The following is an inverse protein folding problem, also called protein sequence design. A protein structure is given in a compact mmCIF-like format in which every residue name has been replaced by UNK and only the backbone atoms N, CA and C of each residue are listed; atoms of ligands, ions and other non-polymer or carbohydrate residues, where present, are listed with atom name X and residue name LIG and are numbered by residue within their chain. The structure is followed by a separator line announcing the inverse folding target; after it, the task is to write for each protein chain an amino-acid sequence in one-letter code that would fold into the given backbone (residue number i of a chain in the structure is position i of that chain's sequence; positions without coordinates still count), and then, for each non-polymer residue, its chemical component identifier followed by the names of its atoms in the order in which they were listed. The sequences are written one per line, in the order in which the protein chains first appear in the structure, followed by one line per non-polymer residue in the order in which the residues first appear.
data_IF_988172031032
#
_entry.id   IF_988172031032
#
_cell.length_a   1.000
_cell.length_b   1.000
_cell.length_c   1.000
_cell.angle_alpha   90.00
_cell.angle_beta   90.00
_cell.angle_gamma   90.00
#
_symmetry.space_group_name_H-M   'P 1'
#
loop_
_entity.id
_entity.type
_entity.pdbx_description
1 polymer ?
#
# COMPACT_ATOMS: atom_id res chain seq x y z
N UNK A 1 -0.10 6.68 -25.02
CA UNK A 1 -1.00 7.23 -23.97
C UNK A 1 -1.88 7.97 -24.09
N UNK A 2 -3.10 7.70 -24.19
CA UNK A 2 -4.21 8.78 -24.45
C UNK A 2 -4.80 9.28 -23.11
N UNK A 3 -4.57 8.80 -22.12
CA UNK A 3 -5.64 8.71 -20.57
C UNK A 3 -5.42 9.93 -20.24
N UNK A 4 -4.14 11.17 -20.33
CA UNK A 4 -3.95 12.22 -19.51
C UNK A 4 -4.93 13.02 -20.09
N UNK A 5 -5.28 12.89 -21.49
CA UNK A 5 -6.28 14.32 -22.02
C UNK A 5 -7.69 14.76 -21.55
N UNK A 6 -7.89 14.36 -20.18
CA UNK A 6 -9.45 14.23 -20.25
C UNK A 6 -9.41 14.03 -18.42
N UNK A 7 -8.23 14.88 -17.81
CA UNK A 7 -7.97 14.58 -16.28
C UNK A 7 -8.16 15.81 -15.90
N UNK A 8 -9.10 16.69 -15.00
CA UNK A 8 -8.45 17.96 -14.29
C UNK A 8 -8.06 17.54 -13.25
N UNK A 9 -6.89 17.74 -13.30
CA UNK A 9 -6.06 17.35 -12.09
C UNK A 9 -6.34 17.52 -10.73
N UNK A 10 -7.02 18.43 -10.14
CA UNK A 10 -7.66 18.77 -9.11
C UNK A 10 -8.50 17.45 -8.57
N UNK A 11 -9.60 16.85 -9.67
CA UNK A 11 -10.83 16.09 -8.79
C UNK A 11 -9.95 14.64 -8.48
N UNK A 12 -8.84 14.03 -8.56
CA UNK A 12 -8.33 13.20 -7.99
C UNK A 12 -7.07 13.32 -6.90
N UNK A 13 -6.76 15.02 -6.49
CA UNK A 13 -5.66 15.16 -5.61
C UNK A 13 -5.36 14.87 -4.69
N UNK A 14 -6.54 14.68 -3.71
CA UNK A 14 -6.68 13.72 -2.75
C UNK A 14 -6.61 12.07 -2.46
N UNK A 15 -6.64 11.59 -3.39
CA UNK A 15 -6.59 9.92 -3.38
C UNK A 15 -5.57 10.16 -4.14
N UNK A 16 -4.71 10.49 -4.76
CA UNK A 16 -3.58 10.56 -5.46
C UNK A 16 -2.46 10.48 -4.79
N UNK A 17 -2.78 11.72 -3.48
CA UNK A 17 -1.84 11.63 -2.50
C UNK A 17 -1.73 10.39 -1.16
N UNK A 18 -2.94 9.90 -0.96
CA UNK A 18 -3.17 8.83 -0.27
C UNK A 18 -2.12 7.24 -1.05
N UNK A 19 -2.53 7.67 -2.36
CA UNK A 19 -1.85 6.46 -3.01
C UNK A 19 -0.27 6.78 -3.22
N UNK A 20 0.11 8.06 -3.13
CA UNK A 20 1.53 8.30 -3.25
C UNK A 20 2.48 8.08 -1.52
N UNK A 21 1.42 8.02 -0.85
CA UNK A 21 1.38 7.91 0.83
C UNK A 21 1.94 6.40 0.91
N UNK A 22 1.35 5.86 0.26
CA UNK A 22 1.04 4.16 0.51
C UNK A 22 1.86 3.86 -0.82
N UNK A 23 2.70 4.50 -1.49
CA UNK A 23 4.11 3.91 -2.57
C UNK A 23 4.94 4.34 -1.15
N UNK A 24 5.34 4.99 -0.41
CA UNK A 24 6.08 5.82 0.05
C UNK A 24 6.53 4.95 1.14
N UNK A 25 4.94 4.52 1.97
CA UNK A 25 5.03 3.14 3.12
C UNK A 25 5.86 1.98 2.62
N UNK A 26 5.42 1.51 1.34
CA UNK A 26 5.00 0.17 1.08
C UNK A 26 6.62 0.27 0.50
N UNK A 27 7.47 1.42 0.03
CA UNK A 27 9.09 1.13 -0.27
C UNK A 27 9.79 0.97 0.87
N UNK A 28 9.23 1.97 1.74
CA UNK A 28 10.07 2.23 3.45
C UNK A 28 10.23 0.27 3.88
N UNK A 29 8.87 -0.25 4.10
CA UNK A 29 8.66 -1.85 4.50
C UNK A 29 9.65 -2.50 3.75
N UNK A 30 10.03 -2.13 2.54
CA UNK A 30 10.85 -3.32 1.36
C UNK A 30 12.39 -2.61 1.99
N UNK A 31 12.75 -1.47 2.20
CA UNK A 31 13.62 -0.90 2.41
C UNK A 31 14.33 -2.01 3.85
N UNK A 32 13.37 -1.45 4.76
CA UNK A 32 13.74 -2.23 6.47
C UNK A 32 13.71 -3.45 6.50
N UNK A 33 12.58 -4.44 5.66
CA UNK A 33 12.78 -5.96 5.34
C UNK A 33 13.82 -6.54 5.04
N UNK A 34 14.23 -5.79 3.93
CA UNK A 34 15.79 -5.93 2.93
C UNK A 34 16.97 -5.82 4.41
N UNK A 35 16.41 -5.17 4.71
CA UNK A 35 18.02 -4.32 6.08
C UNK A 35 17.80 -4.96 7.53
N UNK A 36 16.39 -5.95 7.28
CA UNK A 36 16.46 -6.56 8.42
C UNK A 36 17.23 -8.02 8.06
N UNK A 37 16.39 -8.77 7.05
CA UNK A 37 17.60 -10.00 6.49
C UNK A 37 18.93 -9.58 6.45
N UNK A 38 19.56 -9.19 5.66
CA UNK A 38 21.30 -8.67 6.05
C UNK A 38 21.64 -8.49 7.27
N UNK A 39 21.42 -8.16 8.27
CA UNK A 39 21.77 -7.99 9.40
C UNK A 39 21.39 -8.56 10.60
N UNK A 40 20.41 -9.85 9.89
CA UNK A 40 19.39 -10.84 11.17
C UNK A 40 18.73 -9.76 12.05
N UNK A 41 18.21 -8.65 11.24
CA UNK A 41 17.78 -7.89 12.73
C UNK A 41 15.84 -7.90 12.99
N UNK A 42 15.79 -9.01 13.67
CA UNK A 42 14.30 -9.72 13.97
C UNK A 42 12.98 -8.28 14.51
N UNK A 43 13.82 -7.66 15.36
CA UNK A 43 12.53 -6.50 15.63
C UNK A 43 12.54 -5.61 14.52
N UNK A 44 13.20 -4.78 13.38
CA UNK A 44 13.31 -4.46 12.35
C UNK A 44 12.34 -5.18 11.79
N UNK A 45 12.36 -6.21 11.13
CA UNK A 45 11.35 -6.96 10.21
C UNK A 45 10.02 -6.77 10.71
N UNK A 46 9.95 -7.27 12.45
CA UNK A 46 8.60 -7.05 13.22
C UNK A 46 8.10 -5.75 12.38
N UNK A 47 9.09 -4.33 12.84
CA UNK A 47 8.54 -2.99 12.69
C UNK A 47 7.99 -2.72 11.36
N UNK A 48 9.07 -3.84 10.25
CA UNK A 48 8.35 -3.11 8.82
C UNK A 48 7.00 -3.87 8.40
N UNK A 49 6.83 -5.43 9.27
CA UNK A 49 5.36 -5.94 9.24
C UNK A 49 4.43 -4.92 9.39
N UNK A 50 4.23 -4.17 11.19
CA UNK A 50 3.89 -3.48 11.06
C UNK A 50 3.49 -2.25 10.83
N UNK A 51 4.04 -1.65 9.78
CA UNK A 51 3.90 -0.03 8.64
C UNK A 51 2.66 -0.51 7.65
N UNK A 52 2.53 -2.19 7.86
CA UNK A 52 0.88 -2.73 6.59
C UNK A 52 -0.11 -1.95 7.15
N UNK A 53 -0.42 -2.12 8.47
CA UNK A 53 -2.14 -1.55 8.99
C UNK A 53 -1.89 0.41 8.40
N UNK A 54 -0.71 1.13 8.17
CA UNK A 54 -0.63 2.48 7.72
C UNK A 54 -1.17 2.06 6.11
N UNK A 55 -0.59 1.30 5.39
CA UNK A 55 -1.17 1.00 4.03
C UNK A 55 -2.61 0.72 4.03
N UNK A 56 -3.05 -0.19 4.84
CA UNK A 56 -4.29 -0.43 4.76
C UNK A 56 -5.21 0.55 5.02
N UNK A 57 -5.18 1.82 6.11
CA UNK A 57 -5.78 2.73 6.50
C UNK A 57 -5.66 3.32 5.20
N UNK A 58 -4.26 3.75 4.80
CA UNK A 58 -4.43 4.53 3.19
C UNK A 58 -5.03 4.24 2.14
N UNK A 59 -5.15 3.14 2.17
CA UNK A 59 -6.16 2.02 1.13
C UNK A 59 -7.76 2.41 1.43
N UNK A 60 -8.12 2.47 2.30
CA UNK A 60 -9.59 2.39 2.87
C UNK A 60 -9.77 4.19 2.54
N UNK A 61 -9.18 4.92 2.52
CA UNK A 61 -8.83 6.38 2.95
C UNK A 61 -9.53 6.88 1.30
N UNK A 62 -8.07 6.25 0.55
CA UNK A 62 -7.92 6.62 -1.47
C UNK A 62 -9.70 5.51 -1.25
N UNK A 63 -9.77 4.81 -1.50
CA UNK A 63 -11.02 3.93 -2.14
C UNK A 63 -12.08 4.45 -1.90
N UNK A 64 -12.51 4.56 -0.21
CA UNK A 64 -13.87 5.56 0.11
C UNK A 64 -13.58 6.94 -1.02
N UNK A 65 -13.24 7.37 -1.07
CA UNK A 65 -12.90 8.82 -1.68
C UNK A 65 -13.17 8.67 -3.17
N UNK A 66 -13.03 7.66 -3.69
CA UNK A 66 -12.46 7.16 -5.28
C UNK A 66 -14.16 6.65 -5.56
N UNK A 67 -14.73 5.90 -4.37
CA UNK A 67 -15.78 5.27 -4.33
C UNK A 67 -16.75 6.06 -4.70
N UNK A 68 -17.06 7.57 -3.45
CA UNK A 68 -17.63 8.41 -3.75
C UNK A 68 -17.91 9.07 -5.09
N UNK A 69 -16.75 9.14 -5.44
CA UNK A 69 -16.38 9.82 -6.64
C UNK A 69 -17.13 9.45 -7.95
N UNK A 70 -16.98 8.52 -8.37
CA UNK A 70 -18.06 7.23 -9.18
C UNK A 70 -19.59 7.06 -8.46
N UNK A 71 -19.90 7.52 -7.41
CA UNK A 71 -21.82 7.86 -6.88
C UNK A 71 -22.05 8.81 -7.20
N UNK A 72 -21.08 10.16 -7.24
CA UNK A 72 -21.80 11.71 -7.24
C UNK A 72 -21.49 11.99 -9.26
N UNK A 73 -20.48 11.52 -9.48
CA UNK A 73 -19.93 12.01 -11.00
C UNK A 73 -19.70 10.60 -11.96
N UNK A 74 -20.79 10.28 -13.05
CA UNK A 74 -20.49 8.92 -13.29
C UNK A 74 -19.35 9.27 -14.87
N UNK A 75 -19.15 10.50 -15.74
CA UNK A 75 -18.17 10.85 -16.40
C UNK A 75 -16.95 10.34 -16.43
N UNK A 76 -16.15 11.00 -15.03
CA UNK A 76 -15.00 10.68 -14.84
C UNK A 76 -14.89 8.89 -14.66
N UNK A 77 -16.18 8.02 -14.67
CA UNK A 77 -15.92 7.04 -14.13
C UNK A 77 -14.88 5.66 -14.09
N UNK A 78 -14.10 5.91 -15.27
CA UNK A 78 -13.43 5.29 -15.49
C UNK A 78 -12.05 5.41 -15.05
N UNK A 79 -11.49 6.49 -14.83
CA UNK A 79 -10.33 7.02 -14.42
C UNK A 79 -10.42 6.78 -12.77
N UNK A 80 -11.37 6.99 -11.75
CA UNK A 80 -11.68 6.66 -10.78
C UNK A 80 -11.74 4.96 -10.48
N UNK A 81 -12.26 4.09 -11.28
CA UNK A 81 -12.14 2.50 -11.50
C UNK A 81 -10.51 2.68 -11.46
N UNK A 82 -9.85 3.08 -12.57
CA UNK A 82 -8.30 2.69 -12.29
C UNK A 82 -7.71 2.84 -11.37
N UNK A 83 -7.93 4.05 -10.63
CA UNK A 83 -7.19 4.32 -9.19
C UNK A 83 -7.30 3.12 -8.01
N UNK A 84 -8.80 3.20 -8.22
CA UNK A 84 -9.37 1.84 -7.50
C UNK A 84 -8.36 0.64 -7.67
N UNK A 85 -8.07 0.09 -8.66
CA UNK A 85 -6.91 -0.97 -9.44
C UNK A 85 -5.75 -0.70 -8.93
N UNK A 86 -5.46 0.65 -8.93
CA UNK A 86 -4.13 1.01 -8.36
C UNK A 86 -3.73 0.92 -7.14
N UNK A 87 -4.93 1.06 -6.04
CA UNK A 87 -5.42 1.22 -5.04
C UNK A 87 -5.19 -0.33 -4.48
N UNK A 88 -5.73 -1.22 -4.75
CA UNK A 88 -5.86 -2.48 -4.60
C UNK A 88 -4.58 -3.18 -5.08
N UNK A 89 -3.79 -2.84 -6.01
CA UNK A 89 -2.42 -3.37 -5.91
C UNK A 89 -1.82 -2.86 -5.08
N UNK A 90 -1.48 -1.71 -4.88
CA UNK A 90 -0.57 -1.34 -3.12
C UNK A 90 -1.00 -1.71 -2.14
N UNK A 91 -2.24 -2.08 -2.01
CA UNK A 91 -2.43 -3.09 -0.57
C UNK A 91 -1.84 -4.43 -0.73
N UNK A 92 -1.93 -4.93 -1.73
CA UNK A 92 -1.63 -6.02 -2.69
C UNK A 92 -0.33 -6.17 -2.44
N UNK A 93 1.12 -5.20 -2.51
CA UNK A 93 2.31 -4.82 -2.44
C UNK A 93 2.24 -5.04 -0.91
N UNK A 94 1.82 -4.01 0.11
CA UNK A 94 2.53 -4.07 1.53
C UNK A 94 1.87 -5.43 2.11
N UNK A 95 0.64 -5.77 1.68
CA UNK A 95 0.59 -7.90 2.67
C UNK A 95 1.83 -8.53 1.42
N UNK A 96 2.00 -8.38 0.52
CA UNK A 96 3.35 -8.83 0.33
C UNK A 96 4.57 -9.21 0.85
N UNK A 97 5.02 -7.62 1.57
CA UNK A 97 6.14 -7.19 1.65
C UNK A 97 5.86 -8.08 3.39
N UNK A 98 4.45 -7.77 4.52
CA UNK A 98 4.57 -8.41 5.23
C UNK A 98 4.72 -9.57 5.14
N UNK A 99 4.45 -10.55 4.73
CA UNK A 99 4.52 -11.53 4.40
C UNK A 99 6.11 -12.25 4.45
N UNK A 100 6.75 -11.27 3.36
CA UNK A 100 8.39 -11.61 3.31
C UNK A 100 8.72 -11.16 4.58
N UNK A 101 8.83 -10.28 5.61
CA UNK A 101 8.82 -10.26 6.60
C UNK A 101 8.67 -11.34 7.86
N UNK A 102 7.89 -11.65 7.83
CA UNK A 102 7.43 -13.08 8.59
C UNK A 102 8.22 -14.08 8.24
N UNK A 103 9.00 -14.28 7.16
CA UNK A 103 9.26 -15.42 6.81
C UNK A 103 11.32 -14.95 6.88
N UNK A 104 11.58 -13.77 7.07
CA UNK A 104 12.84 -12.79 7.98
C UNK A 104 12.71 -13.13 8.82
N UNK A 105 11.77 -13.12 9.85
CA UNK A 105 11.39 -13.47 11.47
C UNK A 105 12.12 -14.91 11.43
N UNK A 106 11.24 -15.85 10.77
CA UNK A 106 11.14 -17.29 10.88
C UNK A 106 12.67 -17.49 10.48
N UNK A 107 13.36 -17.07 9.65
CA UNK A 107 14.65 -17.73 9.15
C UNK A 107 15.64 -17.38 10.34
N UNK A 108 15.61 -16.12 10.89
CA UNK A 108 16.23 -15.43 12.56
C UNK A 108 15.84 -16.29 13.20
N UNK A 109 14.87 -16.86 13.78
CA UNK A 109 13.94 -17.60 15.02
C UNK A 109 13.86 -18.75 14.97
N UNK A 110 13.71 -19.15 13.83
CA UNK A 110 13.03 -20.67 13.46
C UNK A 110 11.70 -21.07 13.69
N UNK A 111 11.06 -19.58 14.51
CA UNK A 111 9.68 -19.48 14.91
C UNK A 111 8.71 -18.70 13.98
N UNK A 112 7.48 -18.96 13.41
CA UNK A 112 6.71 -18.50 12.72
C UNK A 112 6.23 -17.33 13.75
N UNK A 113 6.27 -16.10 13.59
CA UNK A 113 5.42 -14.82 14.03
C UNK A 113 4.13 -14.97 13.64
N UNK A 114 3.13 -15.18 14.81
CA UNK A 114 2.03 -14.53 13.89
C UNK A 114 1.42 -12.72 14.25
N UNK A 115 1.80 -12.09 13.03
CA UNK A 115 2.05 -10.46 12.11
C UNK A 115 0.50 -10.07 11.92
N UNK A 116 -0.48 -10.80 12.06
CA UNK A 116 -1.74 -10.88 11.38
C UNK A 116 -2.27 -9.97 12.45
N UNK A 117 -2.49 -8.54 12.64
CA UNK A 117 -3.43 -7.47 13.05
C UNK A 117 -4.92 -8.09 12.82
#
# INVERSE_FOLDING_TARGET
ARIVLGMDPDDFSGPMEQLMKMRDVCQNMFTQVMEAFENRDEALAITAAANDDEVDELNVEASSSLLMQLVTQPDPGMHATHLLWIAYHMERVGDRIKNIAERVVFMITSETPDLDS
#
